data_IF_123827456665
#
_entry.id   IF_123827456665
#
_cell.length_a   1.000
_cell.length_b   1.000
_cell.length_c   1.000
_cell.angle_alpha   90.00
_cell.angle_beta   90.00
_cell.angle_gamma   90.00
#
_symmetry.space_group_name_H-M   'P 1'
#
loop_
_entity.id
_entity.type
_entity.pdbx_description
1 polymer ?
#
# COMPACT_ATOMS: atom_id res chain seq x y z
N UNK A 1 -8.59 7.09 -22.31
CA UNK A 1 -9.47 6.35 -22.41
C UNK A 1 -8.82 5.08 -22.02
N UNK A 2 -8.34 4.20 -21.03
CA UNK A 2 -7.90 3.41 -20.64
C UNK A 2 -8.52 1.91 -20.59
N UNK A 3 -8.17 1.28 -21.63
CA UNK A 3 -8.45 0.34 -21.78
C UNK A 3 -9.29 -0.99 -20.45
N UNK A 4 -10.76 -0.77 -20.58
CA UNK A 4 -10.95 -1.75 -19.69
C UNK A 4 -11.46 -2.91 -19.88
N UNK A 5 -10.44 -3.59 -20.92
CA UNK A 5 -10.99 -5.02 -21.14
C UNK A 5 -9.94 -5.65 -20.15
N UNK A 6 -9.90 -5.51 -19.00
CA UNK A 6 -9.21 -6.46 -18.00
C UNK A 6 -10.23 -8.04 -18.02
N UNK A 7 -9.39 -8.84 -18.65
CA UNK A 7 -10.29 -10.44 -18.62
C UNK A 7 -10.54 -10.64 -17.27
N UNK A 8 -11.79 -10.93 -16.58
CA UNK A 8 -12.29 -11.02 -15.41
C UNK A 8 -11.52 -12.60 -14.60
N UNK A 9 -11.72 -12.93 -15.32
CA UNK A 9 -10.72 -14.31 -15.31
C UNK A 9 -9.55 -14.39 -15.10
N UNK A 10 -8.66 -12.91 -15.41
CA UNK A 10 -7.17 -12.83 -14.89
C UNK A 10 -7.60 -12.15 -13.31
N UNK A 11 -8.71 -11.66 -12.84
CA UNK A 11 -8.83 -11.25 -11.25
C UNK A 11 -9.14 -12.17 -10.25
N UNK A 12 -9.50 -13.27 -10.84
CA UNK A 12 -10.20 -14.29 -9.84
C UNK A 12 -9.64 -14.92 -8.64
N UNK A 13 -8.05 -15.35 -9.59
CA UNK A 13 -7.11 -15.70 -8.25
C UNK A 13 -7.00 -14.30 -7.58
N UNK A 14 -6.51 -12.81 -7.80
CA UNK A 14 -6.36 -12.09 -7.23
C UNK A 14 -7.63 -11.83 -6.06
N UNK A 15 -8.86 -11.66 -6.28
CA UNK A 15 -9.79 -12.35 -5.32
C UNK A 15 -9.44 -13.23 -4.41
N UNK A 16 -9.18 -14.30 -5.03
CA UNK A 16 -9.21 -15.23 -3.93
C UNK A 16 -8.18 -15.38 -3.16
N UNK A 17 -6.79 -14.82 -3.65
CA UNK A 17 -5.82 -14.37 -2.29
C UNK A 17 -6.62 -13.11 -1.59
N UNK A 18 -7.32 -12.34 -2.15
CA UNK A 18 -7.26 -10.99 -1.12
C UNK A 18 -8.38 -11.89 -0.36
N UNK A 19 -9.42 -12.86 -0.45
CA UNK A 19 -10.09 -13.25 0.66
C UNK A 19 -9.55 -14.22 1.51
N UNK A 20 -8.33 -15.23 1.24
CA UNK A 20 -7.92 -16.30 1.56
C UNK A 20 -6.69 -15.55 2.72
N UNK A 21 -5.77 -14.93 1.72
CA UNK A 21 -4.45 -14.06 2.63
C UNK A 21 -4.79 -12.37 2.89
N UNK A 22 -5.54 -11.93 2.82
CA UNK A 22 -5.89 -10.88 2.76
C UNK A 22 -4.53 -9.72 2.39
N UNK A 23 -4.25 -10.41 1.37
CA UNK A 23 -2.99 -10.01 0.35
C UNK A 23 -2.67 -10.46 -0.97
N UNK A 24 -2.59 -10.12 -1.97
CA UNK A 24 -2.07 -10.04 -3.39
C UNK A 24 -1.05 -9.44 -4.10
N UNK A 25 -0.39 -9.62 -5.24
CA UNK A 25 0.28 -9.11 -5.38
C UNK A 25 -0.02 -9.16 -7.00
N UNK A 26 0.22 -7.58 -7.49
CA UNK A 26 -0.25 -7.68 -9.30
C UNK A 26 1.08 -7.27 -9.64
N UNK A 27 1.77 -8.37 -10.42
CA UNK A 27 2.78 -8.00 -11.60
C UNK A 27 2.73 -7.43 -12.26
N UNK A 28 3.67 -6.49 -12.90
CA UNK A 28 3.88 -5.87 -13.60
C UNK A 28 2.71 -4.50 -14.20
N UNK A 29 2.54 -3.73 -13.16
CA UNK A 29 0.88 -2.68 -13.23
C UNK A 29 1.89 -1.04 -13.94
N UNK A 30 3.39 -1.40 -13.78
CA UNK A 30 4.19 0.23 -14.14
C UNK A 30 4.65 -0.61 -15.62
N UNK A 31 5.16 0.13 -16.50
CA UNK A 31 6.12 -0.02 -17.35
C UNK A 31 7.34 0.27 -17.21
N UNK A 32 8.80 0.13 -17.63
CA UNK A 32 10.05 0.78 -16.61
C UNK A 32 9.86 2.30 -17.03
N UNK A 33 9.12 3.06 -18.14
CA UNK A 33 9.27 4.47 -18.33
C UNK A 33 8.32 4.83 -17.04
N UNK A 34 7.14 4.50 -16.84
CA UNK A 34 6.09 4.70 -15.98
C UNK A 34 7.09 4.55 -14.21
N UNK A 35 8.05 3.55 -14.01
CA UNK A 35 8.69 3.46 -12.74
C UNK A 35 9.59 4.61 -12.65
N UNK A 36 10.59 5.02 -13.98
CA UNK A 36 11.64 6.21 -13.76
C UNK A 36 10.94 7.22 -13.71
N UNK A 37 9.68 7.81 -14.41
CA UNK A 37 9.09 8.99 -14.34
C UNK A 37 8.72 9.03 -13.17
N UNK A 38 7.83 8.18 -12.05
CA UNK A 38 7.63 8.14 -10.92
C UNK A 38 8.74 7.91 -9.96
N UNK A 39 10.02 7.49 -10.35
CA UNK A 39 10.93 7.80 -9.39
C UNK A 39 12.25 9.72 -9.21
N UNK A 40 11.63 9.66 -10.67
CA UNK A 40 12.02 11.39 -10.78
C UNK A 40 11.44 12.37 -10.29
N UNK A 41 9.78 12.49 -10.36
CA UNK A 41 8.77 13.10 -9.64
C UNK A 41 8.99 12.53 -8.16
N UNK A 42 9.31 11.69 -7.70
CA UNK A 42 9.21 11.78 -6.39
C UNK A 42 10.30 12.12 -5.39
N UNK A 43 11.83 12.36 -6.31
CA UNK A 43 13.06 12.71 -6.06
C UNK A 43 12.71 14.31 -6.00
N UNK A 44 11.92 14.75 -7.17
CA UNK A 44 11.41 16.54 -6.85
C UNK A 44 10.76 16.66 -5.32
N UNK A 45 9.65 15.94 -5.48
CA UNK A 45 9.05 16.16 -4.33
C UNK A 45 10.00 16.06 -3.05
N UNK A 46 11.11 15.16 -2.70
CA UNK A 46 11.58 15.21 -1.30
C UNK A 46 12.90 16.28 -1.62
N UNK A 47 13.32 16.46 -3.12
CA UNK A 47 14.05 17.73 -2.67
C UNK A 47 13.41 18.87 -2.30
N UNK A 48 12.27 19.16 -3.01
CA UNK A 48 11.39 20.64 -2.48
C UNK A 48 11.10 20.38 -0.94
N UNK A 49 10.84 19.05 -0.53
CA UNK A 49 11.16 18.82 1.12
C UNK A 49 11.84 18.47 2.18
N UNK A 50 12.94 18.59 1.56
CA UNK A 50 14.36 18.05 2.67
C UNK A 50 14.62 18.60 3.60
N UNK A 51 13.97 19.85 3.90
CA UNK A 51 14.04 20.72 5.51
C UNK A 51 12.99 19.97 6.61
N UNK A 52 12.15 19.31 5.63
CA UNK A 52 10.83 18.62 6.63
C UNK A 52 11.07 17.34 7.00
N UNK A 53 11.43 17.30 8.31
CA UNK A 53 12.30 15.96 9.28
C UNK A 53 11.01 15.42 10.11
N UNK A 54 10.74 14.16 9.20
CA UNK A 54 9.57 13.62 10.20
C UNK A 54 9.99 12.83 11.50
N UNK A 55 9.36 13.74 12.46
CA UNK A 55 9.35 13.24 13.87
C UNK A 55 9.55 11.90 14.67
N UNK A 56 8.77 11.17 13.55
CA UNK A 56 8.18 9.89 14.06
C UNK A 56 9.03 8.34 13.53
N UNK A 57 9.72 8.93 12.48
CA UNK A 57 10.87 8.03 11.31
C UNK A 57 11.89 8.70 11.20
N UNK A 58 13.13 8.59 11.73
CA UNK A 58 14.25 9.76 11.61
C UNK A 58 14.95 9.25 10.50
N UNK A 59 14.86 8.14 10.32
CA UNK A 59 15.69 7.65 8.70
C UNK A 59 14.99 7.29 7.72
N UNK A 60 14.03 7.34 8.04
CA UNK A 60 13.41 6.94 6.67
C UNK A 60 12.36 8.68 5.61
N UNK A 61 12.75 8.88 4.29
CA UNK A 61 11.99 9.83 4.08
C UNK A 61 10.96 9.75 3.50
N UNK A 62 9.88 10.58 4.00
CA UNK A 62 8.22 9.93 3.88
C UNK A 62 7.76 11.62 3.28
N UNK A 63 7.06 11.24 2.40
CA UNK A 63 6.24 12.51 1.84
C UNK A 63 4.48 11.49 1.32
N UNK A 64 3.52 12.84 1.58
CA UNK A 64 2.16 12.70 1.21
C UNK A 64 1.57 13.51 0.31
N UNK A 65 0.48 13.06 -0.26
CA UNK A 65 -0.31 13.98 -1.05
C UNK A 65 0.41 13.97 -2.04
N UNK A 66 0.55 12.71 -2.74
CA UNK A 66 1.58 12.65 -3.82
C UNK A 66 0.50 12.88 -5.91
N UNK A 67 -0.53 12.64 -5.33
CA UNK A 67 -1.39 12.92 -6.17
C UNK A 67 -1.65 14.51 -6.98
N UNK A 68 -1.09 15.14 -6.11
CA UNK A 68 -1.39 16.28 -6.50
C UNK A 68 0.15 17.03 -6.80
N UNK A 69 1.12 16.38 -7.08
CA UNK A 69 2.47 16.60 -6.84
C UNK A 69 2.73 16.65 -8.31
N UNK A 70 2.29 15.41 -9.05
CA UNK A 70 2.80 15.07 -10.34
C UNK A 70 1.16 13.89 -11.14
N UNK A 71 1.75 14.16 -12.69
CA UNK A 71 0.71 13.41 -13.21
C UNK A 71 0.70 11.82 -13.16
N UNK A 72 1.99 11.26 -13.21
CA UNK A 72 2.17 10.28 -12.70
C UNK A 72 1.70 9.12 -11.51
N UNK A 73 1.72 10.07 -10.16
CA UNK A 73 0.84 9.61 -9.39
C UNK A 73 -0.59 8.94 -9.81
N UNK A 74 -1.14 10.37 -10.31
CA UNK A 74 -2.45 10.12 -11.14
C UNK A 74 -2.90 8.99 -11.72
N UNK A 75 -1.92 8.80 -12.71
CA UNK A 75 -2.60 7.46 -13.29
C UNK A 75 -2.41 6.63 -12.56
N UNK A 76 -1.03 6.15 -11.75
CA UNK A 76 -0.85 5.05 -10.80
C UNK A 76 -2.10 4.67 -10.28
N UNK A 77 -2.59 5.55 -9.55
CA UNK A 77 -3.79 5.29 -8.81
C UNK A 77 -5.42 5.16 -9.84
N UNK A 78 -4.93 4.91 -11.02
CA UNK A 78 -6.22 5.20 -12.09
C UNK A 78 -6.03 3.35 -12.57
N UNK A 79 -5.02 2.81 -12.43
CA UNK A 79 -4.76 1.61 -13.12
C UNK A 79 -5.36 0.65 -12.72
N UNK A 80 -6.36 -0.23 -13.70
CA UNK A 80 -7.34 -0.27 -14.15
C UNK A 80 -7.18 -2.24 -13.02
N UNK A 81 -6.52 -2.90 -13.06
CA UNK A 81 -6.16 -3.87 -12.68
C UNK A 81 -6.02 -3.60 -10.73
N UNK A 82 -5.33 -2.16 -10.28
CA UNK A 82 -5.48 -1.68 -9.00
C UNK A 82 -6.67 -1.41 -8.40
N UNK A 83 -7.57 -0.84 -9.42
CA UNK A 83 -9.09 -0.33 -9.39
C UNK A 83 -10.15 -1.29 -8.86
N UNK A 84 -10.20 -2.54 -9.73
CA UNK A 84 -10.37 -3.29 -9.57
C UNK A 84 -10.40 -4.71 -8.51
N UNK A 85 -9.60 -4.34 -8.12
CA UNK A 85 -9.06 -4.76 -6.21
C UNK A 85 -9.74 -4.01 -5.32
N UNK A 86 -9.71 -2.83 -5.13
CA UNK A 86 -9.95 -1.81 -4.73
C UNK A 86 -11.63 -2.02 -4.29
N UNK A 87 -12.31 -1.92 -5.88
CA UNK A 87 -13.77 -2.49 -6.55
C UNK A 87 -14.20 -3.53 -5.35
N UNK A 88 -13.85 -4.53 -5.50
CA UNK A 88 -13.65 -5.79 -4.53
C UNK A 88 -13.75 -5.57 -3.24
N UNK A 89 -12.82 -5.01 -2.68
CA UNK A 89 -12.97 -5.17 -1.60
C UNK A 89 -13.36 -3.95 -0.73
N UNK A 90 -13.83 -2.75 -1.06
CA UNK A 90 -14.25 -1.34 -0.55
C UNK A 90 -15.47 -1.51 -0.96
N UNK A 91 -16.03 -1.81 -2.27
CA UNK A 91 -17.32 -1.52 -2.91
C UNK A 91 -16.98 -0.48 -3.83
N UNK A 92 -17.75 0.53 -4.74
CA UNK A 92 -18.00 1.15 -5.17
C UNK A 92 -17.82 2.90 -4.79
N UNK A 93 -18.33 2.89 -3.29
CA UNK A 93 -18.38 4.36 -2.90
C UNK A 93 -16.92 5.06 -2.23
N UNK A 94 -16.04 3.71 -1.79
CA UNK A 94 -14.65 4.41 -1.72
C UNK A 94 -13.65 5.82 -1.84
N UNK A 95 -13.02 6.12 -1.15
CA UNK A 95 -12.38 7.69 -1.50
C UNK A 95 -11.03 6.80 -1.02
N UNK A 96 -9.97 7.88 -2.32
CA UNK A 96 -8.75 7.90 -1.66
C UNK A 96 -8.06 8.45 -0.82
N UNK A 97 -8.05 7.84 0.43
CA UNK A 97 -7.46 8.91 1.92
C UNK A 97 -6.07 9.64 1.27
N UNK A 98 -4.89 8.95 1.29
CA UNK A 98 -3.88 9.47 0.60
C UNK A 98 -3.25 8.22 -0.58
N UNK A 99 -1.75 9.16 -1.08
CA UNK A 99 -1.38 8.84 -1.42
C UNK A 99 0.27 9.36 -1.32
N UNK A 100 1.18 8.49 -0.43
CA UNK A 100 2.56 8.75 0.22
C UNK A 100 3.69 8.09 -0.48
N UNK A 101 4.84 8.28 -0.02
CA UNK A 101 6.12 7.54 -0.54
C UNK A 101 6.60 7.40 0.62
N UNK A 102 7.61 6.05 0.90
CA UNK A 102 8.15 5.90 1.91
C UNK A 102 9.69 5.28 1.21
N UNK A 103 11.04 6.21 2.17
CA UNK A 103 12.24 5.82 1.21
C UNK A 103 13.32 5.74 2.87
N UNK A 104 13.50 4.35 3.59
CA UNK A 104 14.25 3.93 4.25
C UNK A 104 15.45 3.79 4.13
N UNK A 105 16.20 4.84 4.57
CA UNK A 105 17.51 4.83 4.53
C UNK A 105 18.45 3.86 5.24
N UNK A 106 19.38 3.84 4.79
CA UNK A 106 20.87 2.70 5.60
C UNK A 106 20.83 2.43 6.94
N UNK A 107 20.61 1.59 7.51
CA UNK A 107 20.63 1.37 9.16
C UNK A 107 18.61 1.78 9.67
N UNK A 108 18.20 2.09 9.41
CA UNK A 108 16.49 2.06 9.97
C UNK A 108 16.20 0.78 10.30
N UNK A 109 15.93 0.58 11.16
CA UNK A 109 15.16 -0.59 11.66
C UNK A 109 14.10 -1.07 11.66
N UNK A 110 13.43 -2.40 10.83
CA UNK A 110 12.34 -2.58 10.85
C UNK A 110 10.62 -2.48 11.79
N UNK A 111 10.36 -2.08 10.91
CA UNK A 111 8.51 -1.48 12.17
C UNK A 111 8.28 -2.78 12.51
N UNK A 112 7.80 -2.62 13.92
CA UNK A 112 7.04 -4.11 14.39
C UNK A 112 5.84 -4.20 13.65
N UNK A 113 5.54 -5.44 13.41
CA UNK A 113 3.89 -6.20 13.25
C UNK A 113 2.31 -4.74 13.56
N UNK A 114 2.02 -4.47 12.99
CA UNK A 114 0.91 -3.42 13.48
C UNK A 114 -0.13 -3.65 12.21
N UNK A 115 -1.60 -3.38 12.13
CA UNK A 115 -2.42 -3.20 11.82
C UNK A 115 -2.92 -1.53 11.77
N UNK A 116 -2.83 -1.62 9.90
CA UNK A 116 -3.30 0.05 9.62
C UNK A 116 -4.68 0.13 10.16
N UNK A 117 -5.49 1.19 10.59
CA UNK A 117 -6.38 1.54 10.27
C UNK A 117 -7.11 1.58 11.58
N UNK A 118 -6.10 0.98 12.84
CA UNK A 118 -6.68 1.21 14.77
C UNK A 118 -7.34 2.47 15.14
N UNK A 119 -6.39 3.50 14.81
CA UNK A 119 -7.41 4.79 15.14
C UNK A 119 -8.31 5.33 14.85
N UNK A 120 -8.66 4.73 13.32
CA UNK A 120 -9.92 5.37 12.97
C UNK A 120 -11.01 4.61 13.33
N UNK A 121 -10.85 3.28 14.37
CA UNK A 121 -12.33 2.38 14.63
C UNK A 121 -12.32 3.39 16.43
N UNK A 122 -13.09 4.25 16.26
CA UNK A 122 -13.33 4.87 17.49
C UNK A 122 -14.27 4.22 19.01
N UNK A 123 -14.68 2.47 18.42
CA UNK A 123 -15.22 2.24 19.22
C UNK A 123 -15.13 0.79 19.18
N UNK A 124 -14.43 0.41 20.64
CA UNK A 124 -14.12 -0.76 20.80
C UNK A 124 -15.16 -2.61 20.59
N UNK A 125 -16.43 -1.29 20.71
CA UNK A 125 -17.43 -2.59 20.63
C UNK A 125 -18.15 -2.91 19.03
N UNK A 126 -17.25 -1.96 17.77
CA UNK A 126 -16.67 -2.25 16.47
C UNK A 126 -16.57 -3.60 16.37
N UNK A 127 -17.24 -4.85 16.13
CA UNK A 127 -16.93 -6.36 16.07
C UNK A 127 -15.79 -6.15 14.53
N UNK A 128 -14.66 -6.34 15.08
CA UNK A 128 -13.56 -6.20 13.79
C UNK A 128 -13.82 -6.92 12.63
N UNK A 129 -14.64 -7.78 12.62
CA UNK A 129 -15.52 -8.96 11.78
C UNK A 129 -16.84 -8.29 10.69
N UNK A 130 -16.71 -6.90 10.76
CA UNK A 130 -17.66 -6.54 9.42
C UNK A 130 -17.14 -6.90 8.55
N UNK A 131 -18.28 -7.37 7.59
CA UNK A 131 -17.92 -8.32 6.42
C UNK A 131 -17.33 -7.81 5.45
N UNK A 132 -17.04 -6.06 5.71
CA UNK A 132 -16.31 -5.44 4.36
C UNK A 132 -15.50 -4.93 5.59
N UNK A 133 -13.78 -4.71 4.68
CA UNK A 133 -12.47 -4.10 5.05
C UNK A 133 -13.15 -2.35 4.90
N UNK A 134 -13.45 -1.75 5.94
CA UNK A 134 -13.28 -0.52 6.16
C UNK A 134 -12.16 0.54 5.38
N UNK A 135 -11.02 -0.94 5.22
CA UNK A 135 -9.66 0.32 4.52
C UNK A 135 -8.68 -0.95 3.80
N UNK A 136 -8.51 -0.48 2.47
CA UNK A 136 -7.68 -1.27 1.44
C UNK A 136 -6.06 -0.16 1.44
N UNK A 137 -4.84 -0.96 1.26
CA UNK A 137 -3.63 -0.22 1.27
C UNK A 137 -3.22 -0.89 -0.02
N UNK A 138 -2.42 -0.17 -1.55
CA UNK A 138 -1.74 -0.72 -2.24
C UNK A 138 -0.17 -0.32 -2.15
N UNK A 139 0.43 -1.00 -2.36
CA UNK A 139 2.04 -0.28 -2.43
C UNK A 139 2.55 -0.76 -3.48
N UNK A 140 3.45 0.63 -4.37
CA UNK A 140 4.35 0.26 -5.68
C UNK A 140 5.47 -0.29 -5.18
N UNK A 141 6.33 -0.73 -5.47
CA UNK A 141 8.11 -0.92 -5.70
C UNK A 141 8.65 -0.46 -6.97
N UNK A 142 9.07 0.83 -6.44
CA UNK A 142 9.39 1.42 -7.14
C UNK A 142 11.37 1.29 -7.51
N UNK A 143 11.73 0.05 -6.39
CA UNK A 143 13.13 -0.18 -6.27
C UNK A 143 13.04 -1.59 -6.21
N UNK A 144 14.11 -2.16 -6.34
CA UNK A 144 14.41 -3.62 -5.40
C UNK A 144 13.80 -3.92 -4.32
N UNK A 145 13.08 -4.83 -4.15
CA UNK A 145 11.87 -5.00 -2.96
C UNK A 145 12.09 -5.88 -1.90
N UNK A 146 13.40 -6.60 -1.47
CA UNK A 146 13.98 -7.73 -0.83
C UNK A 146 13.73 -7.44 0.63
N UNK A 147 14.68 -8.00 1.06
CA UNK A 147 14.10 -7.94 3.00
C UNK A 147 15.34 -6.91 3.29
N UNK A 148 16.61 -7.42 2.55
CA UNK A 148 17.72 -6.46 2.85
C UNK A 148 17.34 -5.49 2.69
N UNK A 149 16.64 -4.49 2.04
CA UNK A 149 16.10 -3.28 1.34
C UNK A 149 14.69 -2.79 1.92
N UNK A 150 14.41 -3.42 3.08
CA UNK A 150 13.46 -3.27 3.51
C UNK A 150 11.80 -3.29 3.61
N UNK A 151 12.08 -4.61 2.82
CA UNK A 151 10.73 -5.26 2.20
C UNK A 151 9.45 -5.03 2.99
N UNK A 152 8.23 -4.90 2.85
CA UNK A 152 6.98 -5.03 3.89
C UNK A 152 6.76 -6.56 4.27
N UNK A 153 6.54 -6.77 5.26
CA UNK A 153 6.20 -7.92 5.72
C UNK A 153 4.80 -8.53 6.04
N UNK A 154 4.40 -8.76 5.56
CA UNK A 154 3.05 -9.87 5.48
C UNK A 154 2.79 -11.54 6.43
N UNK A 155 1.57 -11.31 7.74
CA UNK A 155 1.22 -12.01 8.17
C UNK A 155 -0.14 -12.55 7.47
N UNK A 156 -0.13 -13.55 6.60
CA UNK A 156 -0.78 -13.99 5.68
C UNK A 156 -2.93 -14.58 6.59
N UNK A 157 -3.84 -14.59 6.34
CA UNK A 157 -4.97 -14.74 6.96
C UNK A 157 -4.85 -13.38 8.11
N UNK A 158 -3.90 -13.09 8.34
CA UNK A 158 -3.95 -11.53 9.42
C UNK A 158 -5.28 -10.76 9.76
N UNK A 159 -6.10 -10.35 7.98
CA UNK A 159 -6.96 -10.01 8.01
C UNK A 159 -8.42 -10.27 8.95
N UNK A 160 -8.44 -11.51 8.85
CA UNK A 160 -9.19 -12.30 9.44
C UNK A 160 -8.98 -12.65 11.20
N UNK A 161 -8.12 -12.73 11.58
CA UNK A 161 -7.62 -13.10 12.75
C UNK A 161 -7.83 -12.14 13.85
N UNK A 162 -8.45 -12.22 15.03
CA UNK A 162 -8.39 -11.30 16.16
C UNK A 162 -6.71 -12.03 16.83
N UNK A 163 -5.94 -11.73 16.31
CA UNK A 163 -4.40 -11.90 17.04
C UNK A 163 -4.02 -10.68 16.95
N UNK A 164 -3.33 -9.99 18.01
CA UNK A 164 -2.96 -9.08 18.05
C UNK A 164 -1.38 -9.16 17.68
N UNK A 165 -0.94 -7.95 16.74
CA UNK A 165 0.05 -7.72 15.97
C UNK A 165 1.42 -8.30 16.77
N UNK A 166 1.05 -7.05 18.09
CA UNK A 166 2.47 -7.10 18.97
C UNK A 166 2.67 -8.79 19.49
N UNK A 167 1.65 -9.36 19.56
CA UNK A 167 1.58 -11.29 20.07
C UNK A 167 2.43 -12.22 19.15
N UNK A 168 2.52 -11.55 18.13
CA UNK A 168 2.76 -12.30 16.93
C UNK A 168 4.19 -12.30 16.71
N UNK A 169 5.22 -12.94 16.56
CA UNK A 169 6.60 -12.75 16.69
C UNK A 169 6.96 -13.45 15.37
N UNK A 170 7.84 -12.51 14.74
CA UNK A 170 8.36 -12.92 13.56
C UNK A 170 9.05 -13.78 13.22
N UNK A 171 8.96 -14.88 12.67
CA UNK A 171 10.06 -16.02 12.54
C UNK A 171 10.34 -15.70 11.07
N UNK A 172 11.94 -16.09 11.38
CA UNK A 172 13.07 -15.34 10.85
C UNK A 172 13.14 -16.19 9.09
#
# INVERSE_FOLDING_TARGET
FLDRTISMENMQKHFGELDELGYTILEDLLTSNQVEEAIVALEEVYESEKNVVSLHEPKTKRTFNLTSRAEIFRQIIQIPRLVACMEYLLESDYILSDMGARSPMKGVSSQGLHRDGGTFIPNPSYNVHSILPLAAQSMFALSEFTANKGATRFVPGSHISNIDPTAVTPEE
#
